data_IF_991771196342
#
_entry.id   IF_991771196342
#
_cell.length_a   1.000
_cell.length_b   1.000
_cell.length_c   1.000
_cell.angle_alpha   90.00
_cell.angle_beta   90.00
_cell.angle_gamma   90.00
#
_symmetry.space_group_name_H-M   'P 1'
#
loop_
_entity.id
_entity.type
_entity.pdbx_description
1 polymer ?
#
# COMPACT_ATOMS: atom_id res chain seq x y z
N UNK A 1 -16.55 -24.51 5.27
CA UNK A 1 -16.44 -23.66 3.79
C UNK A 1 -14.32 -24.36 3.55
N UNK A 2 -13.61 -24.01 4.88
CA UNK A 2 -12.33 -24.06 4.68
C UNK A 2 -12.40 -25.70 4.98
N UNK A 3 -11.24 -26.79 4.25
CA UNK A 3 -10.95 -28.06 4.58
C UNK A 3 -10.07 -28.26 5.87
N UNK A 4 -9.58 -29.20 6.17
CA UNK A 4 -8.86 -29.72 7.31
C UNK A 4 -7.93 -28.69 7.81
N UNK A 5 -7.40 -27.95 5.80
CA UNK A 5 -6.08 -27.59 6.27
C UNK A 5 -6.39 -25.84 6.50
N UNK A 6 -7.00 -25.49 6.74
CA UNK A 6 -7.95 -24.07 6.44
C UNK A 6 -7.66 -23.17 5.19
N UNK A 7 -8.03 -23.70 4.21
CA UNK A 7 -7.58 -23.62 2.99
C UNK A 7 -9.55 -23.45 2.40
N UNK A 8 -9.62 -22.74 1.77
CA UNK A 8 -10.93 -22.65 0.98
C UNK A 8 -10.99 -23.88 -0.33
N UNK A 9 -12.25 -24.84 -0.55
CA UNK A 9 -11.97 -25.37 -1.31
C UNK A 9 -12.80 -25.15 -2.98
N UNK A 10 -12.30 -25.05 -3.53
CA UNK A 10 -12.45 -24.21 -5.07
C UNK A 10 -13.90 -25.22 -5.65
N UNK A 11 -14.11 -26.11 -5.35
CA UNK A 11 -15.46 -26.02 -5.38
C UNK A 11 -16.57 -25.55 -4.80
N UNK A 12 -16.51 -24.81 -4.12
CA UNK A 12 -17.41 -24.42 -3.41
C UNK A 12 -17.84 -22.87 -3.96
N UNK A 13 -16.79 -22.04 -4.45
CA UNK A 13 -16.72 -21.32 -5.14
C UNK A 13 -17.90 -20.52 -6.06
N UNK A 14 -18.14 -21.47 -6.86
CA UNK A 14 -19.15 -21.37 -8.23
C UNK A 14 -20.61 -21.46 -6.72
N UNK A 15 -20.91 -22.53 -5.80
CA UNK A 15 -22.07 -21.93 -4.99
C UNK A 15 -21.82 -20.79 -4.13
N UNK A 16 -20.70 -19.87 -4.11
CA UNK A 16 -21.01 -18.93 -3.07
C UNK A 16 -20.60 -18.23 -3.79
N UNK A 17 -20.26 -17.88 -5.02
CA UNK A 17 -21.11 -16.93 -6.53
C UNK A 17 -22.46 -16.79 -6.53
N UNK A 18 -23.42 -17.38 -6.32
CA UNK A 18 -24.89 -17.44 -6.43
C UNK A 18 -25.04 -16.84 -4.61
N UNK A 19 -24.37 -16.72 -3.53
CA UNK A 19 -24.73 -16.25 -2.26
C UNK A 19 -24.74 -14.60 -2.60
N UNK A 20 -26.15 -14.00 -2.03
CA UNK A 20 -25.39 -12.12 -2.23
C UNK A 20 -25.75 -11.94 -0.83
N UNK A 21 -25.69 -12.61 0.33
CA UNK A 21 -25.63 -12.17 2.14
C UNK A 21 -24.27 -12.42 1.93
N UNK A 22 -22.97 -12.09 1.56
CA UNK A 22 -21.99 -12.36 1.57
C UNK A 22 -21.06 -11.46 2.04
N UNK A 23 -21.11 -10.90 3.11
CA UNK A 23 -20.42 -9.69 3.63
C UNK A 23 -18.90 -9.94 4.08
N UNK A 24 -18.44 -10.80 4.39
CA UNK A 24 -17.16 -11.00 4.12
C UNK A 24 -16.58 -12.42 3.35
N UNK A 25 -15.75 -11.95 2.58
CA UNK A 25 -14.87 -13.10 2.19
C UNK A 25 -13.22 -12.77 2.51
N UNK A 26 -12.33 -14.14 2.47
CA UNK A 26 -10.93 -14.12 2.39
C UNK A 26 -10.46 -15.24 1.88
N UNK A 27 -9.52 -14.90 1.06
CA UNK A 27 -8.95 -15.89 0.55
C UNK A 27 -7.41 -15.92 0.49
N UNK A 28 -6.56 -15.26 1.46
CA UNK A 28 -5.67 -14.91 1.81
C UNK A 28 -4.70 -16.39 2.38
N UNK A 29 -5.30 -16.93 2.62
CA UNK A 29 -4.52 -18.38 2.89
C UNK A 29 -4.48 -19.20 1.96
N UNK A 30 -4.90 -18.51 0.83
CA UNK A 30 -5.23 -19.37 -0.51
C UNK A 30 -3.70 -20.00 -1.10
N UNK A 31 -2.90 -19.78 -0.73
CA UNK A 31 -1.46 -19.54 -1.56
C UNK A 31 -1.45 -20.71 -2.49
N UNK A 32 -1.60 -20.13 -4.08
CA UNK A 32 -0.85 -21.57 -5.10
C UNK A 32 -2.38 -22.81 -5.22
N UNK A 33 -3.46 -22.55 -4.90
CA UNK A 33 -4.45 -23.43 -5.11
C UNK A 33 -5.52 -23.31 -5.32
N UNK A 34 -6.32 -22.06 -5.67
CA UNK A 34 -7.27 -21.89 -6.53
C UNK A 34 -7.46 -21.78 -7.85
N UNK A 35 -7.72 -23.25 -8.71
CA UNK A 35 -7.56 -23.06 -9.90
C UNK A 35 -8.82 -21.79 -10.51
N UNK A 36 -8.01 -21.74 -12.14
CA UNK A 36 -8.36 -20.30 -12.64
C UNK A 36 -9.80 -20.69 -12.63
N UNK A 37 -10.04 -21.73 -13.13
CA UNK A 37 -11.94 -22.02 -13.33
C UNK A 37 -12.57 -21.96 -11.86
N UNK A 38 -12.46 -21.86 -11.26
CA UNK A 38 -12.73 -21.53 -9.69
C UNK A 38 -12.82 -19.77 -9.25
N UNK A 39 -11.89 -18.68 -9.67
CA UNK A 39 -11.62 -17.60 -9.82
C UNK A 39 -13.02 -16.73 -10.80
N UNK A 40 -12.55 -17.66 -12.09
CA UNK A 40 -13.79 -17.51 -13.29
C UNK A 40 -15.34 -17.56 -13.10
N UNK A 41 -15.86 -18.56 -11.76
CA UNK A 41 -16.54 -18.45 -11.02
C UNK A 41 -17.29 -17.67 -10.69
N UNK A 42 -16.66 -16.45 -10.32
CA UNK A 42 -16.66 -15.39 -10.04
C UNK A 42 -16.99 -14.10 -10.52
N UNK A 43 -17.24 -14.43 -12.47
CA UNK A 43 -17.03 -13.23 -13.40
C UNK A 43 -18.79 -12.79 -12.96
N UNK A 44 -19.49 -13.58 -12.47
CA UNK A 44 -21.27 -13.53 -12.69
C UNK A 44 -21.57 -12.95 -11.43
N UNK A 45 -20.75 -13.52 -10.35
CA UNK A 45 -21.04 -13.38 -8.42
C UNK A 45 -21.58 -11.31 -8.86
N UNK A 46 -22.14 -11.08 -7.46
CA UNK A 46 -22.86 -10.15 -6.88
C UNK A 46 -23.00 -10.19 -5.46
N UNK A 47 -21.82 -9.62 -4.92
CA UNK A 47 -22.11 -9.93 -3.53
C UNK A 47 -22.14 -8.29 -2.79
N UNK A 48 -23.49 -7.52 -3.31
CA UNK A 48 -23.80 -6.61 -2.53
C UNK A 48 -23.72 -5.94 -1.36
N UNK A 49 -23.52 -6.79 -0.63
CA UNK A 49 -23.40 -6.68 1.06
C UNK A 49 -22.02 -6.87 1.34
N UNK A 50 -21.06 -7.43 0.70
CA UNK A 50 -19.78 -7.60 0.54
C UNK A 50 -18.70 -6.42 1.30
N UNK A 51 -18.69 -6.43 2.16
CA UNK A 51 -18.21 -5.33 3.27
C UNK A 51 -16.26 -5.63 3.82
N UNK A 52 -15.57 -6.93 3.38
CA UNK A 52 -14.61 -7.12 3.97
C UNK A 52 -14.25 -8.43 2.81
N UNK A 53 -13.32 -7.98 1.81
CA UNK A 53 -12.53 -9.02 0.60
C UNK A 53 -11.18 -8.74 0.95
N UNK A 54 -10.25 -9.70 1.13
CA UNK A 54 -9.12 -10.47 1.76
C UNK A 54 -8.30 -11.55 0.30
N UNK A 55 -7.25 -10.78 0.06
CA UNK A 55 -6.86 -11.95 -1.83
C UNK A 55 -5.12 -11.56 -1.28
N UNK A 56 -4.67 -11.38 -0.02
CA UNK A 56 -2.92 -11.33 -0.05
C UNK A 56 -2.52 -12.70 -1.08
N UNK A 57 -2.00 -12.48 -1.60
CA UNK A 57 -0.80 -13.26 -2.60
C UNK A 57 -1.64 -14.30 -3.31
N UNK A 58 -2.45 -13.94 -3.50
CA UNK A 58 -3.81 -14.63 -4.43
C UNK A 58 -3.33 -14.88 -5.93
N UNK A 59 -2.23 -13.39 -6.24
CA UNK A 59 -2.09 -13.19 -7.28
C UNK A 59 -0.64 -12.58 -7.37
N UNK A 60 0.05 -13.27 -6.92
CA UNK A 60 1.48 -13.14 -6.78
C UNK A 60 2.32 -13.84 -8.67
N UNK A 61 3.70 -13.18 -8.10
CA UNK A 61 4.38 -14.79 -8.84
C UNK A 61 4.26 -15.70 -9.08
N UNK A 62 4.10 -16.54 -7.92
CA UNK A 62 3.91 -17.91 -7.69
C UNK A 62 2.78 -18.65 -8.02
N UNK A 63 1.32 -17.52 -8.43
CA UNK A 63 0.39 -18.17 -8.59
C UNK A 63 -0.05 -18.60 -9.90
N UNK A 64 -0.72 -19.74 -10.36
CA UNK A 64 -0.33 -20.27 -11.63
C UNK A 64 -1.70 -20.05 -12.51
N UNK A 65 -2.52 -19.25 -11.69
CA UNK A 65 -3.96 -18.69 -12.07
C UNK A 65 -4.30 -17.30 -11.81
N UNK A 66 -3.29 -16.71 -12.54
CA UNK A 66 -3.44 -14.79 -12.50
C UNK A 66 -4.77 -14.55 -13.30
N UNK A 67 -5.17 -15.56 -14.63
CA UNK A 67 -6.04 -15.56 -15.17
C UNK A 67 -7.38 -15.43 -14.39
N UNK A 68 -7.87 -15.59 -13.56
CA UNK A 68 -8.89 -15.55 -12.46
C UNK A 68 -8.98 -14.45 -11.81
N UNK A 69 -7.58 -13.25 -11.96
CA UNK A 69 -7.82 -11.76 -10.97
C UNK A 69 -8.97 -10.87 -11.75
N UNK A 70 -8.99 -10.79 -13.46
CA UNK A 70 -10.06 -10.19 -13.65
C UNK A 70 -11.49 -10.63 -13.45
N UNK A 71 -11.71 -11.28 -13.01
CA UNK A 71 -13.30 -12.15 -12.24
C UNK A 71 -13.12 -11.38 -11.01
N UNK A 72 -12.42 -11.68 -10.09
CA UNK A 72 -11.88 -11.28 -8.46
C UNK A 72 -12.45 -9.41 -8.81
N UNK A 73 -11.62 -9.15 -9.88
CA UNK A 73 -11.84 -7.30 -9.50
C UNK A 73 -13.32 -6.73 -10.06
N UNK A 74 -13.92 -7.56 -11.33
CA UNK A 74 -15.23 -6.98 -11.84
C UNK A 74 -16.02 -7.41 -10.41
N UNK A 75 -15.95 -8.19 -9.44
CA UNK A 75 -16.36 -8.65 -8.53
C UNK A 75 -16.71 -7.39 -7.66
N UNK A 76 -15.16 -7.07 -6.89
CA UNK A 76 -14.82 -6.06 -6.46
C UNK A 76 -15.66 -4.63 -6.74
N UNK A 77 -15.39 -4.30 -7.81
CA UNK A 77 -15.72 -3.03 -8.60
C UNK A 77 -17.48 -2.51 -8.42
N UNK A 78 -18.19 -3.84 -8.57
CA UNK A 78 -19.71 -4.14 -8.37
C UNK A 78 -19.96 -3.84 -6.74
N UNK A 79 -19.00 -4.15 -5.40
CA UNK A 79 -19.14 -4.28 -4.17
C UNK A 79 -19.29 -2.90 -4.01
N UNK A 80 -20.24 -1.87 -3.45
CA UNK A 80 -20.72 -0.63 -2.97
C UNK A 80 -20.11 -0.41 -1.81
N UNK A 81 -20.47 -1.30 -1.03
CA UNK A 81 -20.69 -0.94 0.91
C UNK A 81 -18.98 -1.86 1.08
N UNK A 82 -17.88 -1.77 0.65
CA UNK A 82 -16.77 -2.35 1.01
C UNK A 82 -15.91 -1.80 1.56
N UNK A 83 -15.49 -2.37 2.77
CA UNK A 83 -14.92 -1.15 3.81
C UNK A 83 -13.51 -1.85 3.91
N UNK A 84 -13.17 -2.96 3.59
CA UNK A 84 -11.55 -3.39 4.12
C UNK A 84 -11.14 -4.09 2.66
N UNK A 85 -10.45 -3.62 1.35
CA UNK A 85 -9.82 -4.62 0.69
C UNK A 85 -8.00 -4.38 1.03
N UNK A 86 -7.71 -6.18 0.85
CA UNK A 86 -6.56 -6.60 0.87
C UNK A 86 -5.85 -6.98 -0.22
N UNK A 87 -5.29 -6.91 -1.01
CA UNK A 87 -4.48 -7.42 -2.34
C UNK A 87 -3.08 -7.56 -2.23
N UNK A 88 -2.68 -7.14 -1.00
CA UNK A 88 -1.41 -7.48 -0.69
C UNK A 88 -0.35 -8.75 -1.58
N UNK A 89 0.62 -8.22 -2.39
CA UNK A 89 1.41 -9.20 -3.22
C UNK A 89 0.60 -9.75 -4.47
N UNK A 90 -0.43 -8.94 -4.51
CA UNK A 90 -1.24 -9.20 -5.91
C UNK A 90 -0.95 -8.12 -7.15
N UNK A 91 0.55 -8.22 -7.10
CA UNK A 91 0.85 -7.36 -8.27
C UNK A 91 1.39 -8.34 -9.66
N UNK A 92 0.87 -9.52 -10.06
CA UNK A 92 0.81 -10.04 -11.25
C UNK A 92 0.14 -10.17 -12.38
N UNK A 93 -0.96 -9.41 -11.43
CA UNK A 93 -2.62 -9.28 -12.00
C UNK A 93 -2.23 -8.00 -13.37
N UNK A 94 -2.54 -8.43 -14.89
CA UNK A 94 -2.50 -8.31 -15.69
C UNK A 94 -3.18 -6.42 -15.96
N UNK A 95 -1.78 -5.36 -16.01
CA UNK A 95 -2.39 -4.08 -16.55
C UNK A 95 -3.95 -4.00 -16.49
N UNK A 96 -4.51 -4.77 -17.55
CA UNK A 96 -5.73 -4.44 -18.67
C UNK A 96 -7.06 -5.01 -17.08
N UNK A 97 -6.53 -5.71 -16.08
CA UNK A 97 -8.04 -5.97 -15.54
C UNK A 97 -8.28 -5.14 -14.70
N UNK A 98 -7.32 -4.13 -13.98
CA UNK A 98 -7.19 -2.70 -12.99
C UNK A 98 -8.57 -1.43 -13.53
N UNK A 99 -8.07 -1.86 -14.67
CA UNK A 99 -9.11 -0.59 -15.93
C UNK A 99 -10.93 -0.98 -15.13
N UNK A 100 -11.49 -1.96 -14.72
CA UNK A 100 -12.77 -2.44 -14.06
C UNK A 100 -12.84 -1.76 -13.03
N UNK A 101 -11.43 -1.39 -12.16
CA UNK A 101 -11.98 -0.44 -10.79
C UNK A 101 -12.39 1.27 -11.35
N UNK A 102 -12.00 1.30 -12.96
CA UNK A 102 -12.42 3.10 -12.79
C UNK A 102 -13.47 3.47 -12.57
N UNK A 103 -14.76 2.09 -12.57
CA UNK A 103 -16.00 2.88 -12.25
C UNK A 103 -16.50 2.27 -10.82
N UNK A 104 -15.77 1.75 -10.41
CA UNK A 104 -15.80 1.35 -9.02
C UNK A 104 -15.97 2.92 -7.84
N UNK A 105 -17.16 2.40 -6.78
CA UNK A 105 -17.61 3.40 -6.11
C UNK A 105 -17.07 2.61 -4.37
N UNK A 106 -16.72 2.70 -3.99
CA UNK A 106 -16.30 2.12 -2.93
C UNK A 106 -16.08 3.09 -1.19
N UNK A 107 -17.00 4.26 -1.64
CA UNK A 107 -17.39 5.08 -0.67
C UNK A 107 -17.20 4.86 0.48
N UNK A 108 -17.27 3.46 1.37
CA UNK A 108 -17.45 3.68 2.08
C UNK A 108 -15.76 2.27 2.73
N UNK A 109 -14.86 2.84 1.99
CA UNK A 109 -13.45 2.09 2.09
C UNK A 109 -12.99 2.70 3.24
N UNK A 110 -12.71 1.69 3.97
CA UNK A 110 -11.60 2.22 5.75
C UNK A 110 -10.28 1.94 5.62
N UNK A 111 -10.55 0.64 5.13
CA UNK A 111 -8.76 0.26 4.62
C UNK A 111 -8.34 -0.73 3.47
N UNK A 112 -7.48 -0.12 3.07
CA UNK A 112 -6.76 -0.28 1.56
C UNK A 112 -5.25 -1.32 1.56
N UNK A 113 -5.04 -2.28 1.57
CA UNK A 113 -3.72 -2.63 1.71
C UNK A 113 -3.25 -3.23 0.11
N UNK A 114 -2.22 -2.84 -0.84
CA UNK A 114 -2.28 -2.33 -1.78
C UNK A 114 -0.33 -2.89 -1.78
N UNK A 115 -0.10 -3.32 -0.84
CA UNK A 115 1.74 -3.72 -0.65
C UNK A 115 1.82 -4.73 -1.90
N UNK A 116 3.32 -4.12 -2.55
CA UNK A 116 3.36 -4.93 -3.76
C UNK A 116 3.03 -4.76 -4.87
N UNK A 117 1.70 -4.41 -5.11
CA UNK A 117 1.11 -4.26 -5.74
C UNK A 117 1.62 -3.88 -7.27
N UNK A 118 2.03 -2.39 -7.06
CA UNK A 118 2.49 -1.60 -8.34
C UNK A 118 4.23 -1.41 -8.35
N UNK A 119 4.74 -2.27 -7.53
CA UNK A 119 5.80 -2.00 -7.75
C UNK A 119 6.91 -2.39 -9.30
N UNK A 120 8.27 -1.48 -9.45
CA UNK A 120 8.65 -1.67 -10.75
C UNK A 120 8.34 -3.01 -11.59
N UNK A 121 8.35 -2.88 -12.88
CA UNK A 121 8.91 -4.08 -13.39
C UNK A 121 7.67 -5.15 -13.30
N UNK A 122 6.67 -4.87 -12.56
CA UNK A 122 5.26 -5.58 -12.22
C UNK A 122 4.23 -5.63 -13.61
N UNK A 123 3.28 -6.40 -14.04
CA UNK A 123 2.30 -6.13 -14.97
C UNK A 123 1.83 -4.67 -14.45
N UNK A 124 0.37 -4.84 -13.27
CA UNK A 124 0.03 -4.08 -12.51
C UNK A 124 0.22 -2.48 -12.86
N UNK A 125 1.58 -2.00 -12.45
CA UNK A 125 2.25 -0.79 -12.48
C UNK A 125 1.85 0.39 -13.60
N UNK A 126 1.71 -0.42 -14.48
CA UNK A 126 1.04 0.50 -15.63
C UNK A 126 -0.08 1.07 -15.41
N UNK A 127 -0.76 0.78 -14.62
CA UNK A 127 -2.49 1.07 -14.45
C UNK A 127 -2.30 1.83 -12.83
N UNK A 128 -1.67 1.61 -12.49
CA UNK A 128 -1.53 2.49 -10.80
C UNK A 128 -2.73 3.99 -10.90
N UNK A 129 -2.77 4.59 -11.79
CA UNK A 129 -3.24 5.25 -11.68
C UNK A 129 -4.94 5.53 -11.73
N UNK A 130 -5.27 4.10 -11.94
CA UNK A 130 -6.88 3.68 -12.04
C UNK A 130 -7.17 3.55 -10.71
N UNK A 131 -6.21 3.27 -9.75
CA UNK A 131 -6.45 2.87 -8.30
C UNK A 131 -6.13 3.71 -7.61
N UNK A 132 -5.26 4.65 -8.06
CA UNK A 132 -5.34 6.04 -7.59
C UNK A 132 -6.33 7.25 -7.27
N UNK A 133 -6.49 7.18 -9.12
CA UNK A 133 -7.82 8.33 -8.79
C UNK A 133 -9.08 7.38 -8.61
N UNK A 134 -9.33 6.15 -7.94
CA UNK A 134 -10.22 5.82 -6.95
C UNK A 134 -10.31 5.85 -5.82
N UNK A 135 -9.26 5.99 -5.28
CA UNK A 135 -8.93 5.80 -3.85
C UNK A 135 -8.97 7.47 -3.76
N UNK A 136 -8.62 8.63 -4.59
CA UNK A 136 -9.19 10.11 -4.28
C UNK A 136 -10.48 10.34 -4.00
N UNK A 137 -11.31 9.22 -4.31
CA UNK A 137 -12.85 9.48 -3.99
C UNK A 137 -13.02 8.40 -2.94
N UNK A 138 -12.50 7.95 -2.05
CA UNK A 138 -13.16 7.31 -1.13
C UNK A 138 -12.28 8.30 0.05
N UNK A 139 -13.28 9.05 0.77
CA UNK A 139 -13.43 9.85 1.85
C UNK A 139 -13.08 9.42 3.27
N UNK A 140 -13.65 7.72 3.61
CA UNK A 140 -14.14 7.28 4.35
C UNK A 140 -13.06 6.48 4.94
N UNK A 141 -11.46 6.83 4.44
CA UNK A 141 -10.15 6.13 3.97
C UNK A 141 -9.64 6.46 5.99
N UNK A 142 -9.73 5.19 6.10
CA UNK A 142 -8.67 5.15 7.58
C UNK A 142 -7.45 4.60 7.88
N UNK A 143 -7.23 3.63 6.98
CA UNK A 143 -5.96 2.84 6.30
C UNK A 143 -5.37 2.74 5.21
N UNK A 144 -4.45 3.28 4.55
CA UNK A 144 -3.77 2.90 3.39
C UNK A 144 -1.86 2.49 3.51
N UNK A 145 -2.36 1.35 2.97
CA UNK A 145 -0.79 0.73 2.76
C UNK A 145 -0.61 0.42 1.40
N UNK A 146 0.40 1.12 0.13
CA UNK A 146 0.96 1.17 -0.88
C UNK A 146 2.65 1.61 -0.35
N UNK A 147 2.95 0.21 0.51
CA UNK A 147 4.53 -0.31 0.30
C UNK A 147 4.89 -1.10 -0.80
N UNK A 148 5.89 -0.78 -1.05
CA UNK A 148 6.72 -1.66 -1.88
C UNK A 148 6.04 -1.30 -3.60
N UNK A 149 5.37 -0.07 -3.09
CA UNK A 149 4.91 0.32 -4.83
C UNK A 149 5.78 1.38 -5.43
N UNK A 150 6.83 0.99 -6.08
CA UNK A 150 7.93 1.89 -6.44
C UNK A 150 7.54 2.00 -7.56
N UNK A 151 6.71 1.53 -8.40
CA UNK A 151 6.13 1.89 -9.78
C UNK A 151 5.19 2.64 -9.98
N UNK A 152 4.40 3.38 -9.19
CA UNK A 152 4.04 4.73 -8.76
C UNK A 152 4.61 5.60 -9.31
N UNK A 153 4.13 6.08 -10.55
CA UNK A 153 4.62 7.75 -11.21
C UNK A 153 3.97 8.82 -9.66
N UNK A 154 4.94 9.65 -10.09
CA UNK A 154 4.12 10.96 -9.62
C UNK A 154 3.27 11.76 -10.25
N UNK A 155 2.96 11.55 -11.63
CA UNK A 155 1.74 12.08 -12.25
C UNK A 155 0.91 11.23 -11.92
N UNK A 156 0.21 9.59 -11.50
CA UNK A 156 -0.34 8.80 -11.07
C UNK A 156 -0.61 9.30 -9.63
N UNK A 157 0.22 9.72 -9.15
CA UNK A 157 0.27 9.93 -7.34
C UNK A 157 -0.71 11.75 -7.44
N UNK A 158 -0.02 12.61 -8.34
CA UNK A 158 -0.97 13.55 -8.81
C UNK A 158 -2.39 13.48 -8.59
N UNK A 159 -3.56 12.40 -8.96
CA UNK A 159 -4.28 12.27 -8.95
C UNK A 159 -4.91 11.72 -7.81
N UNK A 160 -4.06 11.82 -6.40
CA UNK A 160 -4.50 11.96 -4.91
C UNK A 160 -4.09 13.61 -4.21
N UNK A 161 -3.71 14.29 -5.21
CA UNK A 161 -3.73 15.91 -4.96
C UNK A 161 -5.64 16.54 -4.96
N UNK A 162 -6.37 16.10 -5.21
CA UNK A 162 -7.40 16.47 -5.44
C UNK A 162 -8.06 15.76 -3.99
N UNK A 163 -7.56 14.46 -3.41
CA UNK A 163 -7.97 13.58 -1.79
C UNK A 163 -8.42 14.34 -0.84
N UNK A 164 -9.41 14.02 -0.28
CA UNK A 164 -9.79 14.33 1.47
C UNK A 164 -9.87 13.27 1.78
N UNK A 165 -8.92 12.92 2.72
CA UNK A 165 -8.77 11.65 3.67
C UNK A 165 -9.18 12.07 5.27
N UNK A 166 -10.36 12.72 5.39
CA UNK A 166 -10.85 13.14 6.72
C UNK A 166 -10.26 12.65 8.08
N UNK A 167 -10.76 11.17 7.58
CA UNK A 167 -10.76 10.11 8.54
C UNK A 167 -8.80 9.18 8.38
N UNK A 168 -8.10 9.88 7.53
CA UNK A 168 -6.81 8.45 7.41
C UNK A 168 -6.33 9.09 8.83
N UNK A 169 -5.87 7.56 9.25
CA UNK A 169 -5.22 7.74 10.65
C UNK A 169 -3.85 6.68 10.30
N UNK A 170 -3.52 5.84 9.35
CA UNK A 170 -2.17 5.11 9.10
C UNK A 170 -2.17 5.47 7.60
N UNK A 171 -0.82 5.91 7.35
CA UNK A 171 -0.75 5.35 5.81
C UNK A 171 1.11 5.02 5.78
N UNK A 172 0.74 3.85 4.90
CA UNK A 172 2.26 3.55 4.52
C UNK A 172 2.84 3.49 3.00
N UNK A 173 4.13 4.32 3.07
CA UNK A 173 4.33 4.54 1.79
C UNK A 173 5.49 3.95 1.55
N UNK A 174 6.27 2.75 2.90
CA UNK A 174 7.99 2.60 2.60
C UNK A 174 7.60 1.69 1.06
N UNK A 175 9.32 2.11 1.07
CA UNK A 175 9.68 2.07 -0.66
C UNK A 175 9.11 2.25 -1.67
N UNK A 176 8.50 3.33 -1.54
CA UNK A 176 8.12 3.48 -2.96
C UNK A 176 8.32 4.83 -3.85
N UNK A 177 9.79 5.75 -3.31
CA UNK A 177 10.47 6.15 -3.95
C UNK A 177 11.37 6.39 -5.21
N UNK A 178 11.19 5.51 -5.64
CA UNK A 178 11.92 5.06 -6.86
C UNK A 178 11.51 6.49 -8.00
N UNK A 179 10.29 6.48 -8.58
CA UNK A 179 9.53 6.96 -9.14
C UNK A 179 8.78 8.27 -8.94
N UNK A 180 8.09 7.93 -7.38
CA UNK A 180 7.09 8.86 -6.44
C UNK A 180 8.22 10.17 -5.58
N UNK A 181 8.16 11.50 -5.75
CA UNK A 181 8.46 12.59 -5.07
C UNK A 181 8.15 12.90 -3.78
N UNK A 182 8.74 13.01 -2.53
CA UNK A 182 8.14 13.33 -1.56
C UNK A 182 7.43 14.45 -1.12
N UNK A 183 7.53 15.20 -1.75
CA UNK A 183 6.64 16.85 -2.05
C UNK A 183 5.09 15.85 -2.23
N UNK A 184 5.13 15.05 -3.75
CA UNK A 184 3.71 14.89 -4.14
C UNK A 184 3.08 14.39 -2.86
N UNK A 185 3.86 13.52 -1.92
CA UNK A 185 3.00 12.99 -0.85
C UNK A 185 2.66 13.44 0.07
N UNK A 186 3.69 14.24 0.43
CA UNK A 186 2.91 14.82 1.53
C UNK A 186 2.19 16.31 1.56
N UNK A 187 1.98 16.60 0.11
CA UNK A 187 0.99 17.50 -0.17
C UNK A 187 -0.13 17.10 -0.49
N UNK A 188 -0.38 15.46 -0.75
CA UNK A 188 -1.76 14.74 -0.83
C UNK A 188 -1.97 14.74 0.53
N UNK A 189 -1.51 13.94 1.51
CA UNK A 189 -1.57 13.75 3.16
C UNK A 189 -1.98 15.36 3.75
N UNK A 190 -1.61 16.02 3.28
CA UNK A 190 -1.46 17.71 4.19
C UNK A 190 -2.86 17.94 4.37
N UNK A 191 -3.62 17.58 3.93
CA UNK A 191 -5.17 17.37 4.27
C UNK A 191 -5.74 16.51 5.46
N UNK A 192 -5.09 15.29 5.90
CA UNK A 192 -5.83 14.46 6.85
C UNK A 192 -5.25 14.58 8.08
N UNK A 193 -5.71 15.57 8.64
CA UNK A 193 -5.67 15.81 10.22
C UNK A 193 -5.72 14.80 11.59
N UNK A 194 -6.45 13.65 11.06
CA UNK A 194 -6.50 12.46 11.69
C UNK A 194 -5.15 11.67 11.73
N UNK A 195 -4.10 12.21 11.11
CA UNK A 195 -3.11 11.11 10.96
C UNK A 195 -2.34 10.56 12.12
N UNK A 196 -2.02 9.58 12.72
CA UNK A 196 -1.41 9.45 13.51
C UNK A 196 -0.05 8.45 13.56
N UNK A 197 -0.37 7.59 12.31
CA UNK A 197 1.04 6.72 11.85
C UNK A 197 1.12 7.14 10.44
N UNK A 198 2.66 7.52 9.95
CA UNK A 198 2.77 7.67 8.44
C UNK A 198 4.42 6.48 8.18
N UNK A 199 4.40 5.61 7.62
CA UNK A 199 5.42 4.68 7.27
C UNK A 199 6.18 5.28 5.93
N UNK A 200 7.46 5.58 6.03
CA UNK A 200 7.77 6.35 4.51
C UNK A 200 9.33 6.19 4.54
N UNK A 201 10.25 4.59 3.68
CA UNK A 201 11.52 4.61 3.75
C UNK A 201 12.81 6.02 3.71
N UNK A 202 11.86 7.21 2.88
CA UNK A 202 13.34 8.21 2.54
C UNK A 202 12.32 9.36 3.52
N UNK A 203 13.25 9.49 4.65
CA UNK A 203 13.33 10.51 5.91
C UNK A 203 12.74 11.49 5.31
N UNK A 204 11.61 12.35 6.08
CA UNK A 204 11.26 13.38 5.96
C UNK A 204 12.26 14.43 6.52
N UNK A 205 13.66 15.22 5.93
CA UNK A 205 14.26 16.07 6.24
C UNK A 205 13.17 17.41 6.93
N UNK A 206 13.92 17.73 7.60
CA UNK A 206 13.29 19.25 8.76
C UNK A 206 12.57 20.12 7.78
N UNK A 207 13.19 20.24 6.52
CA UNK A 207 12.90 21.38 5.92
C UNK A 207 11.06 20.97 5.05
N UNK A 208 10.98 19.84 4.27
CA UNK A 208 9.97 19.47 3.71
C UNK A 208 8.77 19.25 5.16
N UNK A 209 9.22 18.97 6.06
CA UNK A 209 8.63 19.22 7.33
C UNK A 209 7.72 20.78 8.08
N UNK A 210 8.75 21.52 7.83
CA UNK A 210 8.47 23.08 7.63
C UNK A 210 7.93 23.56 6.20
N UNK A 211 7.93 23.16 5.60
CA UNK A 211 7.41 24.09 4.08
C UNK A 211 5.93 23.56 4.29
N UNK A 212 5.60 22.10 4.95
CA UNK A 212 4.21 22.10 5.54
C UNK A 212 3.51 23.38 6.37
N UNK A 213 2.19 23.35 5.70
CA UNK A 213 1.30 24.31 6.32
C UNK A 213 1.19 24.03 8.14
N UNK A 214 1.37 24.52 9.07
CA UNK A 214 1.13 24.72 10.65
C UNK A 214 -0.07 23.85 10.73
N UNK A 215 0.30 22.88 11.65
CA UNK A 215 -1.00 21.95 12.29
C UNK A 215 -1.56 21.13 11.24
N UNK A 216 -0.70 20.58 10.03
CA UNK A 216 -1.03 19.77 9.13
C UNK A 216 -1.60 18.46 9.64
N UNK A 217 -1.06 17.73 10.71
CA UNK A 217 -0.79 16.89 11.24
C UNK A 217 -0.58 17.02 13.17
N UNK A 218 -1.95 17.12 13.73
CA UNK A 218 -1.53 17.48 14.98
C UNK A 218 -1.66 16.42 15.96
N UNK A 219 -1.79 15.21 15.55
CA UNK A 219 -2.19 13.72 16.16
C UNK A 219 -1.29 12.98 15.18
N UNK A 220 0.03 13.24 15.00
CA UNK A 220 1.17 12.24 14.45
C UNK A 220 1.88 12.01 15.37
N UNK A 221 1.85 10.49 15.82
CA UNK A 221 2.76 10.00 16.88
C UNK A 221 4.26 9.19 15.88
N UNK A 222 5.66 10.16 16.21
CA UNK A 222 6.31 10.09 15.97
C UNK A 222 6.81 8.44 16.02
N UNK A 223 6.68 7.88 17.24
CA UNK A 223 6.52 6.43 17.96
C UNK A 223 5.87 5.39 16.97
N UNK A 224 4.95 6.02 16.07
CA UNK A 224 4.60 4.82 15.52
C UNK A 224 4.86 4.76 13.68
N UNK A 225 5.93 5.78 13.40
CA UNK A 225 6.04 6.16 12.39
C UNK A 225 7.26 5.44 12.22
N UNK A 226 7.28 4.32 11.22
CA UNK A 226 8.62 3.13 10.70
C UNK A 226 9.26 3.79 9.62
N UNK A 227 10.29 4.33 9.92
CA UNK A 227 11.39 5.32 9.29
C UNK A 227 11.74 6.65 9.39
N UNK A 228 11.61 6.69 11.42
CA UNK A 228 12.45 7.88 11.90
C UNK A 228 13.50 6.78 12.69
N UNK A 229 12.97 5.64 12.78
CA UNK A 229 13.99 4.96 13.48
C UNK A 229 14.54 4.19 12.58
N UNK A 230 15.96 4.39 11.50
CA UNK A 230 16.95 3.08 11.19
C UNK A 230 18.35 3.85 11.16
N UNK A 231 19.10 3.02 11.58
CA UNK A 231 20.53 3.19 11.41
C UNK A 231 20.65 2.92 9.87
N UNK A 232 21.56 3.55 9.65
CA UNK A 232 21.66 3.08 7.69
C UNK A 232 23.06 1.68 8.46
N UNK A 233 22.68 1.44 7.26
CA UNK A 233 24.09 -0.01 6.84
C UNK A 233 23.83 0.04 5.85
N UNK A 234 25.53 0.25 5.12
CA UNK A 234 25.92 0.53 3.87
C UNK A 234 27.16 -0.12 3.98
N UNK A 235 27.98 -0.84 3.06
CA UNK A 235 28.86 -1.51 3.07
C UNK A 235 30.97 -1.00 3.60
N UNK A 236 30.81 -0.02 3.19
CA UNK A 236 32.00 1.66 3.49
C UNK A 236 31.61 2.56 4.65
N UNK A 237 30.69 2.16 5.50
CA UNK A 237 30.43 2.08 7.33
C UNK A 237 31.11 3.75 7.17
N UNK A 238 30.36 4.94 6.79
CA UNK A 238 29.95 6.24 7.45
C UNK A 238 28.88 7.04 6.64
N UNK A 239 28.10 7.07 7.20
CA UNK A 239 27.18 8.24 7.02
C UNK A 239 26.15 8.11 8.42
N UNK A 240 26.33 8.40 9.64
CA UNK A 240 25.99 8.73 10.78
C UNK A 240 24.85 9.78 10.74
N UNK A 241 23.36 9.50 10.03
CA UNK A 241 22.09 10.21 10.72
C UNK A 241 22.47 10.97 12.21
N UNK A 242 23.05 11.48 12.81
CA UNK A 242 23.14 11.31 14.43
C UNK A 242 21.91 11.44 15.14
N UNK A 243 21.64 11.04 16.37
CA UNK A 243 20.76 10.79 17.47
C UNK A 243 20.01 11.89 17.60
N UNK A 244 20.71 12.94 17.13
CA UNK A 244 21.09 14.72 17.38
C UNK A 244 20.18 15.21 16.76
N UNK A 245 19.90 15.21 15.45
CA UNK A 245 19.34 15.07 14.31
C UNK A 245 17.98 14.91 14.22
N UNK A 246 17.78 13.99 14.64
CA UNK A 246 16.34 13.21 15.18
C UNK A 246 16.16 13.53 16.33
N UNK A 247 16.65 14.14 17.32
CA UNK A 247 16.27 14.36 18.21
C UNK A 247 15.91 15.70 18.11
N UNK A 248 16.56 16.64 17.35
CA UNK A 248 16.44 18.09 16.86
C UNK A 248 14.77 18.11 15.90
N UNK A 249 14.69 17.18 15.33
CA UNK A 249 13.55 17.04 14.48
C UNK A 249 12.31 17.12 15.40
N UNK A 250 12.56 15.84 16.32
CA UNK A 250 11.39 15.69 17.51
C UNK A 250 11.35 16.79 18.69
N UNK A 251 12.05 17.50 18.81
CA UNK A 251 12.40 19.21 19.41
C UNK A 251 11.44 20.38 18.80
N UNK A 252 11.77 20.10 17.63
CA UNK A 252 10.81 21.13 16.65
C UNK A 252 9.73 20.79 16.70
N UNK A 253 8.96 19.42 16.38
CA UNK A 253 8.21 18.91 16.27
C UNK A 253 7.29 19.56 16.99
N UNK A 254 7.98 19.28 18.62
CA UNK A 254 7.04 19.59 20.29
C UNK A 254 7.18 20.84 20.17
N UNK A 255 8.04 21.82 19.89
CA UNK A 255 7.56 23.44 20.13
C UNK A 255 6.94 23.73 18.78
N UNK A 256 6.53 23.40 18.13
CA UNK A 256 5.28 23.53 16.73
C UNK A 256 4.34 22.87 17.71
N UNK A 257 4.34 21.74 18.24
CA UNK A 257 2.58 21.54 18.72
C UNK A 257 2.53 22.46 20.72
N UNK A 258 3.50 22.95 20.82
CA UNK A 258 3.64 23.93 22.20
C UNK A 258 3.11 25.13 21.19
N UNK A 259 3.50 25.70 20.21
CA UNK A 259 3.08 26.79 19.92
C UNK A 259 1.63 26.89 19.20
N UNK A 260 1.09 25.49 18.55
CA UNK A 260 -0.28 25.46 18.43
C UNK A 260 -1.21 25.62 19.24
N UNK A 261 -0.73 24.76 20.20
CA UNK A 261 -1.77 24.91 21.56
C UNK A 261 -1.77 26.09 22.55
N UNK A 262 -0.49 27.35 22.04
CA UNK A 262 -0.36 28.48 22.79
C UNK A 262 -1.71 29.20 22.00
N UNK A 263 -1.25 29.27 20.61
CA UNK A 263 -2.17 30.04 19.75
C UNK A 263 -3.60 29.35 19.94
N UNK A 264 -3.90 28.59 19.82
CA UNK A 264 -5.31 28.03 20.46
C UNK A 264 -6.13 28.30 22.22
N UNK A 265 -4.70 28.44 22.94
CA UNK A 265 -5.03 29.02 24.44
C UNK A 265 -5.25 30.72 23.90
N UNK A 266 -4.39 31.34 23.28
CA UNK A 266 -4.55 32.61 23.11
C UNK A 266 -5.74 33.37 22.18
N UNK A 267 -6.20 32.57 21.21
CA UNK A 267 -7.83 32.46 20.55
C UNK A 267 -9.29 32.10 21.29
N UNK A 268 -8.90 30.79 22.23
CA UNK A 268 -10.19 31.10 23.44
C UNK A 268 -9.84 31.37 24.52
N UNK A 269 -9.03 32.36 24.72
CA UNK A 269 -9.58 33.34 25.98
C UNK A 269 -8.80 32.65 27.13
N UNK A 270 -8.33 31.34 27.14
CA UNK A 270 -8.18 30.30 28.34
C UNK A 270 -6.89 30.91 29.05
N UNK A 271 -6.83 31.64 30.30
CA UNK A 271 -5.67 31.90 30.79
C UNK A 271 -4.96 30.44 31.16
N UNK A 272 -4.27 29.74 30.94
CA UNK A 272 -3.54 28.43 31.29
C UNK A 272 -2.10 28.96 31.72
N UNK A 273 -2.46 29.05 33.32
CA UNK A 273 -1.06 29.27 34.53
C UNK A 273 -0.72 28.19 34.56
N UNK A 274 0.71 28.08 34.14
CA UNK A 274 1.39 26.46 34.24
C UNK A 274 2.40 26.91 35.11
N UNK A 275 2.22 26.70 36.04
CA UNK A 275 3.21 27.00 37.51
C UNK A 275 4.07 25.63 37.07
N UNK A 276 5.72 26.43 37.38
CA UNK A 276 6.84 25.69 37.58
C UNK A 276 7.04 25.00 38.15
N UNK A 277 7.61 23.86 38.53
CA UNK A 277 7.57 22.57 39.63
C UNK A 277 8.93 23.46 40.75
N UNK A 278 9.00 23.58 41.98
CA UNK A 278 10.18 23.97 42.36
C UNK A 278 10.23 23.17 43.00
N UNK A 279 11.34 22.34 43.36
CA UNK A 279 12.31 21.54 43.58
C UNK A 279 12.25 21.76 45.45
N UNK A 280 11.38 20.65 46.08
CA UNK A 280 11.51 20.56 47.31
C UNK A 280 10.91 19.06 47.93
N UNK A 281 12.04 17.89 48.39
CA UNK A 281 11.36 16.98 48.94
C UNK A 281 11.40 17.08 49.86
N UNK A 282 10.58 16.67 50.96
CA UNK A 282 10.77 15.82 52.43
C UNK A 282 10.10 14.50 52.06
N UNK A 283 10.94 13.74 52.74
CA UNK A 283 11.41 12.35 53.51
C UNK A 283 10.13 11.91 54.12
N UNK A 284 9.91 11.18 54.81
CA UNK A 284 8.87 10.31 55.99
C UNK A 284 7.53 10.11 55.88
N UNK A 285 7.43 7.97 55.28
CA UNK A 285 6.91 7.38 56.55
C UNK A 285 5.21 6.79 55.95
N UNK A 286 4.88 5.83 55.83
CA UNK A 286 3.53 4.99 56.33
C UNK A 286 3.23 5.31 57.62
N UNK A 287 2.53 4.58 58.20
CA UNK A 287 1.22 3.74 57.89
C UNK A 287 -0.18 3.92 57.90
N UNK A 288 -1.09 3.19 57.55
CA UNK A 288 -2.67 2.82 57.82
C UNK A 288 -3.63 3.04 56.81
N UNK A 289 -3.92 1.49 56.23
CA UNK A 289 -5.67 1.34 57.09
C UNK A 289 -6.53 2.07 57.13
N UNK A 290 -7.53 1.45 56.39
CA UNK A 290 -9.28 1.63 56.52
C UNK A 290 -9.85 2.31 54.95
N UNK A 291 -10.25 0.89 54.89
CA UNK A 291 -11.89 0.64 54.80
C UNK A 291 -12.78 2.04 55.17
N UNK A 292 -13.43 2.24 53.99
CA UNK A 292 -15.09 2.57 54.15
C UNK A 292 -15.49 2.56 52.57
N UNK A 293 -16.42 2.28 52.29
CA UNK A 293 -17.42 2.29 51.30
C UNK A 293 -18.70 2.80 51.47
N UNK A 294 -19.51 3.59 51.09
CA UNK A 294 -20.82 4.29 50.97
C UNK A 294 -21.57 4.11 49.63
N UNK A 295 -22.48 2.78 50.23
CA UNK A 295 -23.58 2.21 49.39
C UNK A 295 -24.55 3.91 49.05
N UNK A 296 -24.97 3.57 47.37
CA UNK A 296 -25.84 4.34 47.23
C UNK A 296 -27.06 3.89 46.76
N UNK A 297 -28.43 4.09 47.05
CA UNK A 297 -29.26 3.62 47.24
C UNK A 297 -30.36 3.37 45.50
N UNK A 298 -30.62 2.69 45.51
CA UNK A 298 -31.83 2.57 43.88
C UNK A 298 -33.19 3.59 43.92
N UNK A 299 -33.41 4.22 42.75
CA UNK A 299 -34.66 4.80 42.60
C UNK A 299 -35.29 4.00 40.85
N UNK A 300 -36.34 3.73 41.54
CA UNK A 300 -37.31 3.32 40.82
C UNK A 300 -38.29 4.49 39.90
N UNK A 301 -38.47 4.14 38.52
CA UNK A 301 -39.45 4.28 37.90
C UNK A 301 -39.81 4.61 36.32
N UNK A 302 -40.80 4.29 35.91
CA UNK A 302 -41.92 3.64 35.54
C UNK A 302 -42.29 2.86 34.28
N UNK A 303 -42.96 1.90 34.48
CA UNK A 303 -43.49 1.21 33.33
C UNK A 303 -44.74 2.38 32.36
N UNK A 304 -44.06 1.98 30.89
CA UNK A 304 -45.41 2.57 29.87
C UNK A 304 -45.52 1.61 28.70
N UNK A 305 -47.00 0.90 29.33
CA UNK A 305 -48.14 0.38 28.13
C UNK A 305 -47.53 0.81 26.76
N UNK A 306 -47.06 0.29 26.01
CA UNK A 306 -48.98 -0.31 24.78
C UNK A 306 -49.56 0.95 23.80
N UNK A 307 -49.47 0.14 22.86
CA UNK A 307 -50.38 0.14 21.52
C UNK A 307 -50.04 -0.39 20.38
N UNK A 308 -50.52 -1.59 20.00
CA UNK A 308 -51.20 -1.63 18.69
C UNK A 308 -51.46 -0.91 17.65
N UNK A 309 -50.80 -1.50 16.50
CA UNK A 309 -51.52 -1.29 15.37
C UNK A 309 -51.66 -2.56 14.70
N UNK A 310 -52.19 -3.03 14.27
CA UNK A 310 -53.17 -3.93 13.17
C UNK A 310 -53.49 -3.19 12.25
N UNK A 311 -53.42 -3.31 10.87
CA UNK A 311 -53.48 -2.90 9.56
C UNK A 311 -53.27 -4.18 8.42
N UNK A 312 -54.46 -5.18 8.32
CA UNK A 312 -54.36 -5.27 6.81
C UNK A 312 -53.76 -5.30 5.70
N UNK A 313 -53.41 -6.22 4.66
CA UNK A 313 -53.89 -6.87 3.80
C UNK A 313 -54.49 -5.94 2.70
N UNK A 314 -53.65 -6.08 1.65
CA UNK A 314 -53.84 -6.10 0.17
C UNK A 314 -53.65 -7.44 -0.79
N UNK A 315 -54.61 -7.94 -1.24
CA UNK A 315 -54.03 -9.19 -2.03
C UNK A 315 -54.25 -8.55 -3.88
N UNK A 316 -53.20 -9.40 -4.21
CA UNK A 316 -53.66 -8.90 -5.79
C UNK A 316 -53.14 -10.10 -6.59
N UNK A 317 -53.86 -11.32 -6.59
CA UNK A 317 -54.34 -12.48 -6.94
C UNK A 317 -54.60 -12.30 -8.67
N UNK A 318 -53.51 -12.45 -9.75
CA UNK A 318 -53.75 -12.38 -11.30
C UNK A 318 -53.30 -13.86 -11.36
N UNK A 319 -54.10 -14.95 -12.05
CA UNK A 319 -53.62 -15.75 -12.97
C UNK A 319 -53.21 -16.18 -14.49
N UNK A 320 -52.67 -16.43 -15.11
CA UNK A 320 -52.95 -17.20 -16.63
C UNK A 320 -51.62 -18.26 -16.89
N UNK A 321 -51.31 -19.06 -16.38
CA UNK A 321 -51.63 -20.62 -17.24
C UNK A 321 -51.41 -19.50 -18.95
N UNK A 322 -50.60 -20.68 -19.81
CA UNK A 322 -50.46 -21.86 -19.96
C UNK A 322 -49.39 -22.36 -21.25
N UNK A 323 -48.88 -23.14 -21.31
CA UNK A 323 -48.52 -24.01 -22.29
C UNK A 323 -47.32 -25.09 -21.88
N UNK A 324 -47.95 -26.13 -22.06
CA UNK A 324 -46.73 -27.53 -21.79
C UNK A 324 -46.39 -28.01 -23.20
N UNK A 325 -45.66 -29.27 -22.96
CA UNK A 325 -45.49 -29.74 -24.13
C UNK A 325 -44.46 -29.76 -25.57
N UNK A 326 -42.93 -30.17 -25.51
CA UNK A 326 -43.09 -30.97 -26.65
C UNK A 326 -42.13 -32.44 -26.78
N UNK A 327 -41.91 -33.10 -26.72
CA UNK A 327 -41.52 -34.37 -26.51
C UNK A 327 -40.19 -34.86 -27.06
N UNK A 328 -38.74 -35.18 -26.30
CA UNK A 328 -38.35 -36.65 -26.93
C UNK A 328 -37.84 -36.68 -28.53
N UNK A 329 -36.63 -36.83 -28.78
CA UNK A 329 -36.46 -37.80 -29.59
C UNK A 329 -34.80 -38.25 -29.27
N UNK A 330 -35.02 -39.56 -29.19
CA UNK A 330 -33.55 -40.20 -29.40
C UNK A 330 -32.45 -39.39 -30.11
N UNK A 331 -30.62 -40.24 -29.33
CA UNK A 331 -29.94 -40.88 -30.37
C UNK A 331 -29.10 -41.28 -29.69
N UNK A 332 -29.07 -42.69 -28.96
CA UNK A 332 -27.66 -43.58 -28.46
C UNK A 332 -26.65 -43.32 -29.33
N UNK A 333 -25.37 -43.38 -28.64
CA UNK A 333 -23.62 -43.43 -28.58
C UNK A 333 -23.59 -43.66 -27.53
N UNK A 334 -23.00 -44.75 -27.53
CA UNK A 334 -22.06 -45.44 -26.35
C UNK A 334 -20.44 -45.22 -26.94
N UNK A 335 -19.85 -45.12 -25.96
CA UNK A 335 -18.13 -45.33 -26.41
C UNK A 335 -17.77 -46.66 -25.06
N UNK A 336 -17.26 -47.36 -26.32
CA UNK A 336 -16.37 -48.52 -25.79
C UNK A 336 -15.25 -48.07 -25.02
N UNK A 337 -14.96 -48.91 -23.69
CA UNK A 337 -13.57 -48.52 -23.14
C UNK A 337 -12.64 -49.11 -24.44
N UNK A 338 -11.03 -48.78 -24.29
CA UNK A 338 -10.31 -49.54 -24.59
C UNK A 338 -9.39 -49.80 -23.72
N UNK A 339 -9.06 -51.11 -23.07
CA UNK A 339 -8.07 -51.38 -21.61
C UNK A 339 -6.54 -51.63 -23.25
N UNK A 340 -5.50 -50.87 -22.41
CA UNK A 340 -4.50 -50.57 -22.67
C UNK A 340 -3.28 -50.09 -22.87
N UNK A 341 -2.36 -49.71 -21.58
CA UNK A 341 -1.87 -48.63 -21.56
C UNK A 341 -0.92 -48.86 -20.40
N UNK A 342 -0.10 -49.39 -19.58
CA UNK A 342 0.51 -49.30 -18.76
C UNK A 342 2.19 -49.39 -18.87
N UNK A 343 3.06 -50.00 -20.20
CA UNK A 343 3.78 -49.69 -20.26
C UNK A 343 4.89 -48.72 -20.70
N UNK A 344 3.60 -47.65 -21.27
CA UNK A 344 4.54 -46.80 -21.95
C UNK A 344 4.97 -45.64 -20.79
N UNK A 345 4.68 -45.28 -19.96
CA UNK A 345 4.93 -43.83 -18.74
C UNK A 345 6.32 -43.79 -18.21
N UNK A 346 6.84 -45.32 -18.01
CA UNK A 346 8.14 -45.50 -17.72
C UNK A 346 9.22 -44.74 -18.48
N UNK A 347 9.15 -45.15 -19.76
CA UNK A 347 10.24 -44.32 -20.84
C UNK A 347 9.96 -43.38 -21.17
N UNK A 348 8.68 -42.86 -21.02
CA UNK A 348 8.51 -41.28 -21.26
C UNK A 348 9.41 -40.06 -19.66
N UNK A 349 9.02 -40.66 -18.97
CA UNK A 349 9.59 -39.98 -18.05
C UNK A 349 11.12 -40.04 -17.67
N UNK A 350 11.77 -40.98 -18.15
CA UNK A 350 13.59 -40.90 -18.33
C UNK A 350 14.40 -39.75 -19.38
N UNK A 351 12.70 -39.69 -20.77
CA UNK A 351 13.46 -38.89 -21.48
C UNK A 351 13.14 -37.53 -21.04
N UNK A 352 12.32 -37.14 -20.05
CA UNK A 352 11.95 -35.45 -19.94
C UNK A 352 13.00 -34.96 -18.75
N UNK A 353 13.67 -35.97 -17.75
CA UNK A 353 14.53 -35.94 -16.90
C UNK A 353 16.32 -35.50 -17.32
N UNK A 354 16.36 -35.69 -18.85
CA UNK A 354 17.67 -35.78 -19.52
C UNK A 354 17.12 -34.41 -20.55
N UNK A 355 16.26 -34.00 -20.62
CA UNK A 355 16.18 -32.42 -21.05
C UNK A 355 15.93 -31.40 -20.28
N UNK A 356 15.76 -31.80 -18.84
CA UNK A 356 15.56 -30.30 -17.90
C UNK A 356 16.95 -29.90 -17.80
N UNK A 357 17.38 -30.87 -17.41
CA UNK A 357 19.28 -30.47 -16.89
C UNK A 357 20.08 -30.14 -18.19
N UNK A 358 19.71 -29.75 -19.23
CA UNK A 358 20.18 -29.46 -20.30
C UNK A 358 19.97 -28.03 -20.91
N UNK A 359 18.40 -27.73 -20.29
CA UNK A 359 17.84 -26.16 -20.44
C UNK A 359 18.21 -25.46 -18.82
N UNK A 360 18.77 -26.59 -17.89
CA UNK A 360 19.34 -25.70 -16.99
C UNK A 360 20.66 -25.31 -17.19
N UNK A 361 21.42 -26.04 -17.50
CA UNK A 361 23.05 -25.57 -18.37
C UNK A 361 22.99 -24.63 -18.93
N UNK A 362 22.06 -24.53 -19.67
CA UNK A 362 21.99 -23.31 -21.04
C UNK A 362 21.63 -22.18 -20.22
N UNK A 363 20.83 -21.79 -19.22
CA UNK A 363 20.52 -20.77 -18.59
C UNK A 363 21.73 -20.00 -17.58
N UNK A 364 22.13 -20.86 -16.78
CA UNK A 364 23.32 -20.55 -16.32
C UNK A 364 24.42 -20.43 -17.08
N UNK A 365 24.48 -20.59 -18.06
CA UNK A 365 25.43 -19.83 -19.20
C UNK A 365 25.34 -18.46 -19.50
N UNK A 366 24.03 -18.49 -19.91
CA UNK A 366 23.39 -16.99 -20.69
C UNK A 366 23.50 -16.55 -19.51
N UNK A 367 22.68 -16.65 -18.02
CA UNK A 367 23.01 -15.75 -16.45
C UNK A 367 24.45 -14.81 -16.32
N UNK A 368 25.32 -15.77 -16.64
CA UNK A 368 27.26 -15.22 -16.66
C UNK A 368 27.89 -14.72 -17.75
N UNK A 369 27.09 -15.05 -18.88
CA UNK A 369 27.68 -14.21 -19.97
C UNK A 369 27.02 -12.30 -19.99
N UNK A 370 25.67 -12.51 -19.27
CA UNK A 370 25.03 -11.56 -19.24
C UNK A 370 25.77 -10.82 -17.90
N UNK A 371 25.92 -11.37 -16.98
CA UNK A 371 26.47 -10.73 -15.76
C UNK A 371 28.36 -10.26 -16.21
N UNK A 372 28.54 -10.76 -16.68
CA UNK A 372 30.17 -10.10 -17.59
C UNK A 372 30.20 -9.12 -18.68
N UNK A 373 28.93 -9.10 -19.23
CA UNK A 373 28.58 -7.99 -19.98
C UNK A 373 28.54 -6.58 -19.14
N UNK A 374 27.38 -7.14 -18.26
CA UNK A 374 27.25 -5.52 -17.18
C UNK A 374 28.55 -5.62 -16.68
N UNK A 375 29.57 -5.95 -16.17
CA UNK A 375 30.24 -5.61 -15.52
C UNK A 375 31.80 -5.13 -16.72
N UNK A 376 31.48 -5.43 -17.91
CA UNK A 376 32.20 -4.58 -18.73
C UNK A 376 31.88 -3.31 -19.61
N UNK A 377 30.71 -2.86 -19.19
CA UNK A 377 29.83 -1.53 -20.09
C UNK A 377 30.32 -0.69 -18.40
N UNK A 378 30.31 -1.22 -17.01
CA UNK A 378 30.21 -0.58 -15.64
C UNK A 378 32.39 -0.25 -16.02
N UNK A 379 32.62 -1.21 -16.31
CA UNK A 379 34.68 -0.29 -16.39
C UNK A 379 34.73 0.23 -17.72
N UNK A 380 33.60 0.47 -18.78
CA UNK A 380 33.83 1.31 -20.12
C UNK A 380 33.57 2.55 -19.16
N UNK A 381 32.52 2.47 -18.25
CA UNK A 381 31.86 4.11 -17.95
C UNK A 381 33.04 4.90 -16.67
N UNK A 382 33.63 3.53 -16.22
CA UNK A 382 34.70 4.10 -14.84
C UNK A 382 35.49 4.57 -15.62
N UNK A 383 36.26 4.33 -16.98
CA UNK A 383 37.08 4.96 -18.01
C UNK A 383 37.10 6.38 -18.30
N UNK A 384 35.45 6.41 -18.72
CA UNK A 384 35.15 8.18 -19.50
C UNK A 384 35.44 8.23 -18.21
N UNK A 385 34.78 8.70 -17.16
CA UNK A 385 34.58 8.92 -16.05
C UNK A 385 36.27 9.78 -15.53
N UNK A 386 37.13 9.07 -15.53
CA UNK A 386 38.48 9.31 -15.48
C UNK A 386 39.30 9.96 -16.56
N UNK A 387 38.53 9.61 -17.82
CA UNK A 387 39.52 10.40 -18.82
C UNK A 387 38.66 12.14 -18.69
N UNK A 388 37.31 12.51 -18.16
CA UNK A 388 37.16 13.77 -17.91
C UNK A 388 37.31 14.46 -16.89
N UNK A 389 37.94 13.86 -16.17
CA UNK A 389 38.47 15.04 -14.71
C UNK A 389 40.16 15.05 -14.90
N UNK A 390 40.81 14.14 -15.62
CA UNK A 390 42.23 14.60 -16.23
C UNK A 390 42.19 15.47 -17.19
N UNK A 391 40.77 15.74 -18.03
CA UNK A 391 41.24 16.79 -19.23
C UNK A 391 40.51 18.21 -18.42
N UNK A 392 40.00 18.37 -17.35
CA UNK A 392 39.57 19.41 -16.76
C UNK A 392 40.67 19.82 -15.78
N UNK A 393 41.50 18.84 -15.01
CA UNK A 393 42.09 18.94 -14.46
C UNK A 393 43.80 19.50 -15.30
N UNK A 394 44.05 19.32 -16.87
CA UNK A 394 44.56 19.99 -17.50
C UNK A 394 44.65 21.31 -17.90
N UNK A 395 43.21 22.14 -17.95
CA UNK A 395 43.04 23.07 -18.24
C UNK A 395 42.57 23.90 -16.84
N UNK A 396 42.97 23.26 -15.79
CA UNK A 396 43.12 24.34 -14.65
C UNK A 396 44.17 24.62 -14.49
N UNK A 397 45.63 24.35 -15.09
CA UNK A 397 46.91 24.38 -14.85
C UNK A 397 47.81 26.01 -15.76
N UNK A 398 47.14 26.32 -17.30
CA UNK A 398 47.73 26.94 -17.72
C UNK A 398 47.20 28.77 -17.56
N UNK A 399 46.37 29.09 -16.27
CA UNK A 399 46.13 30.54 -16.17
C UNK A 399 46.60 31.34 -15.02
N UNK A 400 48.08 30.39 -14.78
CA UNK A 400 49.14 31.70 -13.84
C UNK A 400 50.56 31.94 -14.74
N UNK A 401 50.36 32.52 -15.43
CA UNK A 401 51.09 33.54 -15.88
C UNK A 401 51.09 35.10 -15.65
N UNK A 402 52.36 35.39 -14.63
CA UNK A 402 52.44 36.59 -13.68
C UNK A 402 53.24 37.18 -15.11
N UNK A 403 52.49 38.95 -14.84
CA UNK A 403 53.08 39.72 -15.95
C UNK A 403 54.31 40.63 -15.10
N UNK A 404 55.65 40.68 -15.98
CA UNK A 404 56.84 41.00 -15.18
C UNK A 404 56.32 42.37 -15.52
N UNK A 405 56.73 43.62 -14.46
CA UNK A 405 56.74 44.91 -14.23
C UNK A 405 57.80 45.38 -15.74
N UNK A 406 57.47 46.55 -15.94
CA UNK A 406 57.61 47.82 -16.79
C UNK A 406 58.54 48.64 -16.23
N UNK A 407 59.70 49.31 -16.64
CA UNK A 407 60.44 50.31 -15.98
C UNK A 407 59.95 51.43 -16.25
N UNK A 408 59.94 52.56 -15.80
CA UNK A 408 60.30 54.62 -16.01
C UNK A 408 61.20 54.54 -16.58
N UNK A 409 60.61 55.55 -17.65
CA UNK A 409 61.73 56.28 -18.15
C UNK A 409 61.48 57.98 -17.83
N UNK A 410 62.41 58.86 -17.77
CA UNK A 410 61.93 60.47 -17.74
C UNK A 410 62.34 60.99 -18.54
N UNK A 411 61.10 62.05 -19.13
CA UNK A 411 62.21 62.83 -20.10
C UNK A 411 62.25 64.15 -19.61
N UNK A 412 63.36 65.04 -19.53
CA UNK A 412 63.88 66.03 -19.28
C UNK A 412 63.60 67.28 -20.49
N UNK A 413 63.14 68.08 -20.27
CA UNK A 413 62.75 69.39 -21.17
C UNK A 413 63.77 70.28 -21.57
N UNK A 414 63.42 70.68 -22.77
CA UNK A 414 64.01 71.81 -23.63
C UNK A 414 63.17 72.75 -24.00
N UNK A 415 62.99 74.25 -23.72
CA UNK A 415 63.19 75.19 -24.12
C UNK A 415 63.34 75.73 -25.23
#
# INVERSE_FOLDING_TARGET
MWNEAGQLDASLLPWLAKCRDVEFFNASDGRNKLPAWAWHSLERATWPNLRVAKFRECFDKYSKEVDGAPAVLQLLARSRHLEVIDLEECGHIAAEAWEVLREAQWMELKEADWWDCFSTGKPACEKAGVVMQLMSRCESLEKISLRSCNGISDEDFKLLGAASWPELREANFDDCFEALTRQTVLQALSRCRKLESLDFTCRPTAEDLLELPSGCWPNLKLEKCRGFQCETWDEDGLVTVNEEETLALRRQLQRLREADLKEAADSSGLSIHIEEPTADVPDVAAPGTDEESPQVPGGALPDLNSDDFDGSEEQLDLTLQESEQNQANRLSIQPEEPFGQVENARAKKAKASKFRGKAKRANIKVKAKTKARKAAVDEMSARESISTEVVEAAHATEDEEEPLAQDATPKLGKT
#
